data_IF_139148169038
#
_entry.id   IF_139148169038
#
_cell.length_a   1.000
_cell.length_b   1.000
_cell.length_c   1.000
_cell.angle_alpha   90.00
_cell.angle_beta   90.00
_cell.angle_gamma   90.00
#
_symmetry.space_group_name_H-M   'P 1'
#
loop_
_entity.id
_entity.type
_entity.pdbx_description
1 polymer ?
#
# COMPACT_ATOMS: atom_id res chain seq x y z
N UNK A 1 25.64 16.54 -7.52
CA UNK A 1 25.36 15.57 -8.51
C UNK A 1 23.92 16.56 -8.14
N UNK A 2 23.58 17.10 -9.40
CA UNK A 2 22.30 18.23 -9.96
C UNK A 2 20.89 16.66 -9.87
N UNK A 3 20.17 16.54 -8.53
CA UNK A 3 18.69 16.29 -8.67
C UNK A 3 17.92 16.33 -9.97
N UNK A 4 17.42 15.78 -10.93
CA UNK A 4 16.46 15.89 -12.05
C UNK A 4 15.23 16.82 -11.69
N UNK A 5 14.82 17.70 -12.08
CA UNK A 5 14.17 18.59 -11.86
C UNK A 5 12.44 17.11 -11.23
N UNK A 6 12.67 16.13 -12.69
CA UNK A 6 11.53 15.49 -12.15
C UNK A 6 11.49 14.24 -11.13
N UNK A 7 12.58 13.74 -10.26
CA UNK A 7 12.76 13.31 -9.43
C UNK A 7 12.91 13.90 -8.03
N UNK A 8 12.30 15.11 -8.03
CA UNK A 8 12.14 16.32 -6.82
C UNK A 8 10.52 16.25 -7.01
N UNK A 9 9.92 16.33 -8.52
CA UNK A 9 8.25 16.11 -8.52
C UNK A 9 8.31 14.93 -7.75
N UNK A 10 8.85 13.96 -8.38
CA UNK A 10 8.23 12.60 -7.97
C UNK A 10 8.00 12.46 -6.26
N UNK A 11 9.52 13.03 -5.45
CA UNK A 11 9.72 12.41 -4.44
C UNK A 11 8.35 13.68 -3.54
N UNK A 12 8.54 14.84 -4.34
CA UNK A 12 6.92 15.35 -3.61
C UNK A 12 5.75 15.16 -3.49
N UNK A 13 5.22 14.10 -4.82
CA UNK A 13 3.96 12.92 -5.26
C UNK A 13 4.17 12.01 -4.03
N UNK A 14 4.99 11.50 -3.59
CA UNK A 14 5.28 10.11 -2.75
C UNK A 14 5.19 11.02 -1.68
N UNK A 15 5.94 12.13 -1.40
CA UNK A 15 5.56 12.48 0.50
C UNK A 15 3.84 12.84 0.58
N UNK A 16 3.26 13.96 -0.43
CA UNK A 16 1.74 14.19 -0.39
C UNK A 16 0.88 12.82 -0.23
N UNK A 17 0.98 11.33 -1.69
CA UNK A 17 0.49 10.19 -1.64
C UNK A 17 0.67 9.55 -0.27
N UNK A 18 1.76 10.02 0.97
CA UNK A 18 2.44 9.45 2.45
C UNK A 18 1.37 10.05 3.54
N UNK A 19 1.67 11.67 2.81
CA UNK A 19 0.72 12.40 4.09
C UNK A 19 -0.54 12.29 3.65
N UNK A 20 -1.38 11.80 2.92
CA UNK A 20 -2.49 11.98 3.04
C UNK A 20 -3.21 10.80 3.59
N UNK A 21 -2.21 9.63 3.33
CA UNK A 21 -2.89 8.23 3.90
C UNK A 21 -2.66 7.44 4.84
N UNK A 22 -1.51 8.45 5.56
CA UNK A 22 -1.02 8.36 6.86
C UNK A 22 -1.34 9.44 7.85
N UNK A 23 -2.55 10.25 7.47
CA UNK A 23 -3.08 11.61 8.10
C UNK A 23 -4.13 10.96 8.78
N UNK A 24 -4.02 10.61 10.02
CA UNK A 24 -5.38 10.42 10.99
C UNK A 24 -5.52 8.89 10.74
N UNK A 25 -4.54 8.04 10.15
CA UNK A 25 -5.18 6.49 10.26
C UNK A 25 -5.39 5.39 11.32
N UNK A 26 -4.82 5.75 12.27
CA UNK A 26 -5.21 5.49 13.64
C UNK A 26 -6.31 6.19 14.38
N UNK A 27 -7.14 7.00 13.60
CA UNK A 27 -8.17 7.48 13.98
C UNK A 27 -9.58 7.30 13.36
N UNK A 28 -8.92 7.68 12.17
CA UNK A 28 -10.55 7.87 11.08
C UNK A 28 -10.20 6.80 10.09
N UNK A 29 -11.60 5.64 10.22
CA UNK A 29 -12.16 5.70 10.52
C UNK A 29 -11.96 4.67 11.88
N UNK A 30 -13.01 4.79 13.23
CA UNK A 30 -13.05 4.22 14.32
C UNK A 30 -12.90 2.64 14.32
N UNK A 31 -11.66 1.75 14.43
CA UNK A 31 -12.30 0.62 14.51
C UNK A 31 -12.17 -0.37 13.35
N UNK A 32 -12.64 -1.34 13.51
CA UNK A 32 -12.58 -2.14 11.94
C UNK A 32 -13.63 -2.01 11.24
N UNK A 33 -13.90 -1.79 9.99
CA UNK A 33 -15.25 -2.20 9.17
C UNK A 33 -15.50 -3.09 8.55
N UNK A 34 -16.76 -3.28 8.60
CA UNK A 34 -16.82 -5.36 7.91
C UNK A 34 -15.68 -6.36 6.73
N UNK A 35 -15.36 -5.37 6.11
CA UNK A 35 -14.76 -6.37 5.04
C UNK A 35 -13.06 -6.13 5.45
N UNK A 36 -12.67 -4.99 6.24
CA UNK A 36 -11.40 -5.16 7.16
C UNK A 36 -11.09 -5.92 8.35
N UNK A 37 -12.19 -6.52 8.81
CA UNK A 37 -12.55 -7.25 9.79
C UNK A 37 -12.51 -8.91 9.79
N UNK A 38 -13.22 -9.00 8.51
CA UNK A 38 -12.63 -10.46 7.89
C UNK A 38 -11.55 -10.52 7.44
N UNK A 39 -10.62 -9.35 6.46
CA UNK A 39 -9.62 -9.77 6.28
C UNK A 39 -8.38 -9.34 7.82
N UNK A 40 -9.03 -8.78 8.43
CA UNK A 40 -8.23 -8.77 9.98
C UNK A 40 -8.01 -10.31 10.21
N UNK A 41 -9.20 -10.92 10.88
CA UNK A 41 -9.04 -12.24 11.29
C UNK A 41 -8.19 -12.65 10.71
N UNK A 42 -8.12 -13.34 9.14
CA UNK A 42 -7.74 -14.09 8.29
C UNK A 42 -6.01 -13.75 8.80
N UNK A 43 -5.53 -12.73 8.23
CA UNK A 43 -4.09 -12.01 8.68
C UNK A 43 -3.68 -12.41 10.10
N UNK A 44 -4.92 -11.73 11.09
CA UNK A 44 -4.25 -12.83 12.81
C UNK A 44 -4.17 -13.82 12.54
N UNK A 45 -4.98 -14.83 11.83
CA UNK A 45 -4.60 -16.06 12.26
C UNK A 45 -3.53 -16.88 11.43
N UNK A 46 -2.99 -16.10 10.35
CA UNK A 46 -1.68 -16.23 9.51
C UNK A 46 -0.63 -15.73 10.73
N UNK A 47 -0.69 -14.48 11.42
CA UNK A 47 -0.08 -14.63 11.83
C UNK A 47 0.42 -15.21 13.60
N UNK A 48 -0.48 -15.58 13.88
CA UNK A 48 -0.81 -16.67 15.42
C UNK A 48 -1.03 -17.95 15.20
N UNK A 49 -1.28 -18.66 14.19
CA UNK A 49 -1.14 -19.80 14.07
C UNK A 49 -0.29 -20.26 12.96
N UNK A 50 0.69 -21.55 13.40
CA UNK A 50 1.66 -21.37 12.40
C UNK A 50 1.13 -22.68 11.44
N UNK A 51 0.46 -23.76 11.85
CA UNK A 51 -0.08 -24.35 10.84
C UNK A 51 -1.27 -23.96 9.87
N UNK A 52 -1.60 -22.23 10.01
CA UNK A 52 -2.58 -21.85 9.10
C UNK A 52 -2.14 -21.06 7.75
N UNK A 53 -1.61 -22.22 6.71
CA UNK A 53 -1.13 -21.31 5.58
C UNK A 53 -1.83 -21.54 4.43
N UNK A 54 -3.32 -20.46 4.38
CA UNK A 54 -4.34 -20.69 3.60
C UNK A 54 -3.80 -20.16 2.27
N UNK A 55 -4.09 -21.28 0.90
CA UNK A 55 -3.51 -20.96 -0.31
C UNK A 55 -5.33 -20.20 -1.19
N UNK A 56 -6.15 -20.46 -0.17
CA UNK A 56 -7.10 -19.57 -0.64
C UNK A 56 -8.08 -19.14 0.77
N UNK A 57 -8.57 -18.16 0.31
CA UNK A 57 -9.52 -17.46 1.76
C UNK A 57 -11.29 -17.90 1.44
N UNK A 58 -11.57 -18.49 2.52
CA UNK A 58 -13.06 -18.64 1.65
C UNK A 58 -13.74 -17.91 2.90
N UNK A 59 -12.99 -16.75 3.31
CA UNK A 59 -13.77 -15.86 4.16
C UNK A 59 -14.37 -15.00 2.94
N UNK A 60 -15.64 -14.19 3.30
CA UNK A 60 -15.31 -12.29 2.58
C UNK A 60 -15.70 -12.53 1.12
N UNK A 61 -16.41 -13.70 0.77
CA UNK A 61 -16.99 -13.86 -1.09
C UNK A 61 -15.63 -14.94 -1.71
N UNK A 62 -14.54 -15.31 -0.75
CA UNK A 62 -13.24 -16.13 -1.73
C UNK A 62 -12.55 -15.49 -2.39
N UNK A 63 -11.13 -15.13 -1.45
CA UNK A 63 -10.01 -14.37 -2.05
C UNK A 63 -8.76 -14.66 -1.87
N UNK A 64 -8.29 -14.57 -2.96
CA UNK A 64 -6.42 -14.59 -2.55
C UNK A 64 -6.03 -14.18 -1.40
N UNK A 65 -5.19 -15.42 -0.90
CA UNK A 65 -4.56 -14.50 0.28
C UNK A 65 -3.42 -13.64 0.44
N UNK A 66 -2.89 -12.98 -0.42
CA UNK A 66 -1.97 -12.20 -0.74
C UNK A 66 -1.90 -10.95 0.22
N UNK A 67 -3.26 -10.52 0.19
CA UNK A 67 -3.56 -9.14 1.47
C UNK A 67 -3.71 -9.85 3.13
N UNK A 68 -3.85 -10.81 2.91
CA UNK A 68 -3.85 -11.47 4.03
C UNK A 68 -2.95 -11.49 5.04
N UNK A 69 -2.00 -12.03 3.73
CA UNK A 69 0.38 -12.32 4.28
C UNK A 69 0.51 -11.25 4.40
N UNK A 70 0.03 -9.65 3.52
CA UNK A 70 0.87 -8.90 3.56
C UNK A 70 0.54 -7.76 5.12
N UNK A 71 -0.70 -8.28 5.68
CA UNK A 71 -2.01 -7.96 7.03
C UNK A 71 -1.27 -8.66 8.22
N UNK A 72 -0.61 -9.66 7.93
CA UNK A 72 -0.09 -10.15 8.90
C UNK A 72 1.79 -10.22 9.13
N UNK A 73 2.35 -10.01 8.32
CA UNK A 73 3.13 -9.23 8.29
C UNK A 73 3.29 -7.66 9.40
N UNK A 74 2.49 -6.87 8.45
CA UNK A 74 2.49 -5.59 9.06
C UNK A 74 1.95 -5.48 10.74
N UNK A 75 1.06 -6.49 10.93
CA UNK A 75 0.57 -7.18 12.19
C UNK A 75 1.83 -7.70 13.38
N UNK A 76 2.17 -8.67 12.53
CA UNK A 76 4.05 -8.92 13.57
C UNK A 76 4.86 -7.85 13.37
N UNK A 77 5.23 -6.89 12.75
CA UNK A 77 6.08 -5.46 12.72
C UNK A 77 5.08 -4.73 13.37
N UNK A 78 4.07 -4.28 14.00
CA UNK A 78 3.71 -3.89 14.71
C UNK A 78 3.23 -3.97 16.58
N UNK A 79 3.33 -5.48 16.27
CA UNK A 79 3.45 -6.05 17.68
C UNK A 79 4.45 -5.95 18.23
N UNK A 80 6.18 -6.03 17.16
CA UNK A 80 7.44 -6.16 17.48
C UNK A 80 7.37 -4.89 17.93
N UNK A 81 7.16 -3.58 17.62
CA UNK A 81 7.34 -2.03 18.36
C UNK A 81 6.29 -1.97 19.14
N UNK A 82 5.33 -2.77 19.69
CA UNK A 82 5.16 -2.54 20.75
C UNK A 82 3.45 -1.91 20.77
N UNK A 83 3.00 -1.93 19.10
CA UNK A 83 1.53 -1.96 19.02
C UNK A 83 0.87 -3.03 18.76
N UNK A 84 -0.33 -3.23 18.25
CA UNK A 84 -1.31 -4.03 18.26
C UNK A 84 -1.62 -4.45 16.89
N UNK A 85 -2.20 -5.39 16.41
CA UNK A 85 -2.54 -5.81 15.50
C UNK A 85 -4.11 -5.30 15.16
N UNK A 86 -4.17 -4.38 14.98
CA UNK A 86 -5.45 -4.04 14.49
C UNK A 86 -5.86 -2.96 13.36
N UNK A 87 -6.61 -2.16 13.50
CA UNK A 87 -6.94 -1.31 12.24
C UNK A 87 -6.00 -0.35 11.54
N UNK A 88 -5.05 0.40 12.62
CA UNK A 88 -4.29 0.60 12.10
C UNK A 88 -3.19 0.35 11.46
N UNK A 89 -2.51 -1.26 11.66
CA UNK A 89 -1.61 -1.71 11.14
C UNK A 89 -1.92 -2.04 10.13
N UNK A 90 -3.61 -2.63 9.97
CA UNK A 90 -4.08 -3.33 8.56
C UNK A 90 -4.12 -1.86 7.30
N UNK A 91 -4.48 -0.71 7.87
CA UNK A 91 -4.49 0.48 7.05
C UNK A 91 -3.13 0.78 6.80
N UNK A 92 -1.83 0.85 7.51
CA UNK A 92 -0.90 0.70 7.19
C UNK A 92 0.00 0.13 5.77
N UNK A 93 -0.69 -1.34 5.69
CA UNK A 93 -0.02 -2.06 5.13
C UNK A 93 -0.94 -1.45 3.22
N UNK A 94 -2.13 -0.98 3.35
CA UNK A 94 -2.90 -0.63 2.44
C UNK A 94 -2.00 1.20 1.70
N UNK A 95 -1.64 1.74 3.20
CA UNK A 95 -0.86 2.72 2.60
C UNK A 95 0.18 2.49 2.18
N UNK A 96 1.32 1.44 2.47
CA UNK A 96 2.50 1.63 1.99
C UNK A 96 2.48 0.63 0.29
N UNK A 97 1.46 0.32 0.33
CA UNK A 97 1.17 -0.37 -0.91
C UNK A 97 0.52 1.07 -2.13
N UNK A 98 -0.24 1.52 -1.31
CA UNK A 98 -1.23 2.87 -2.13
C UNK A 98 0.58 3.73 -2.52
N UNK A 99 1.60 3.71 -1.78
CA UNK A 99 2.73 4.92 -2.02
C UNK A 99 3.61 3.58 -3.00
N UNK A 100 3.49 2.26 -2.97
CA UNK A 100 4.72 1.84 -3.98
C UNK A 100 3.85 1.71 -4.99
N UNK A 101 2.39 1.80 -5.28
CA UNK A 101 1.45 1.90 -6.25
C UNK A 101 1.87 3.48 -7.19
N UNK A 102 2.08 4.52 -6.39
CA UNK A 102 2.57 5.80 -7.07
C UNK A 102 3.69 5.84 -7.83
N UNK A 103 4.59 5.35 -7.01
CA UNK A 103 6.21 4.82 -7.76
C UNK A 103 6.22 4.11 -9.02
N UNK A 104 5.49 2.93 -8.90
CA UNK A 104 5.12 1.65 -9.81
C UNK A 104 4.34 2.11 -11.00
N UNK A 105 3.35 3.81 -11.03
CA UNK A 105 2.94 4.43 -12.40
C UNK A 105 3.90 4.94 -12.45
N UNK A 106 4.27 5.83 -12.18
CA UNK A 106 5.77 6.64 -12.16
C UNK A 106 6.61 5.85 -13.06
N UNK A 107 7.07 4.55 -12.84
CA UNK A 107 8.05 3.88 -13.41
C UNK A 107 7.24 3.60 -14.98
N UNK A 108 6.35 3.02 -15.02
CA UNK A 108 5.38 2.39 -15.90
C UNK A 108 4.99 3.39 -16.90
N UNK A 109 4.98 4.69 -16.61
CA UNK A 109 4.04 5.60 -17.41
C UNK A 109 6.10 5.85 -17.98
N UNK A 110 7.14 6.15 -16.80
CA UNK A 110 8.77 6.35 -17.56
C UNK A 110 8.87 5.64 -18.92
N UNK A 111 8.55 4.12 -18.74
CA UNK A 111 8.49 3.20 -19.97
C UNK A 111 7.84 3.65 -21.20
N UNK A 112 6.74 4.28 -20.77
CA UNK A 112 5.60 4.33 -22.23
C UNK A 112 5.87 5.69 -23.16
N UNK A 113 6.58 6.17 -21.93
CA UNK A 113 7.04 7.60 -22.55
C UNK A 113 8.63 7.36 -23.29
N UNK A 114 9.34 6.29 -22.74
CA UNK A 114 10.26 6.01 -23.56
C UNK A 114 10.24 5.29 -25.26
N UNK A 115 8.81 4.59 -25.39
CA UNK A 115 8.66 3.79 -26.49
C UNK A 115 7.99 5.12 -27.71
N UNK A 116 6.57 5.91 -26.48
CA UNK A 116 6.24 6.94 -27.89
C UNK A 116 6.99 8.86 -27.25
N UNK A 117 8.23 9.10 -27.71
CA UNK A 117 8.49 10.43 -27.15
C UNK A 117 8.28 11.65 -27.49
N UNK A 118 7.43 11.41 -29.26
CA UNK A 118 7.16 12.36 -29.78
C UNK A 118 5.85 12.58 -29.34
N UNK A 119 5.00 11.92 -28.83
CA UNK A 119 3.81 11.80 -28.36
C UNK A 119 3.77 12.36 -27.05
N UNK A 120 4.21 11.69 -26.43
CA UNK A 120 4.62 12.03 -24.69
C UNK A 120 5.15 12.77 -24.14
N UNK A 121 4.78 13.99 -23.58
CA UNK A 121 5.39 15.20 -22.89
C UNK A 121 6.35 14.81 -21.83
N UNK A 122 7.42 15.03 -22.12
CA UNK A 122 8.24 15.12 -20.44
C UNK A 122 7.54 15.10 -18.90
N UNK A 123 6.49 15.68 -19.09
CA UNK A 123 5.79 16.04 -17.71
C UNK A 123 5.03 14.52 -17.35
N UNK A 124 4.79 13.60 -18.38
CA UNK A 124 3.75 12.67 -18.46
C UNK A 124 3.89 12.03 -17.51
N UNK A 125 5.02 11.04 -16.95
CA UNK A 125 4.97 10.57 -15.71
C UNK A 125 4.52 11.05 -14.15
N UNK A 126 5.15 12.09 -14.43
CA UNK A 126 4.55 12.77 -13.13
C UNK A 126 3.18 12.95 -12.95
N UNK A 127 2.25 13.43 -14.04
CA UNK A 127 1.20 13.52 -14.02
C UNK A 127 0.40 12.47 -13.94
N UNK A 128 0.67 11.18 -14.55
CA UNK A 128 0.25 9.64 -14.27
C UNK A 128 0.56 9.15 -13.23
N UNK A 129 1.08 9.83 -12.35
CA UNK A 129 1.60 9.44 -11.28
C UNK A 129 0.64 10.66 -9.82
N UNK A 130 0.46 11.14 -9.94
CA UNK A 130 -0.44 12.56 -9.57
C UNK A 130 -2.11 12.25 -9.37
N UNK A 131 -2.09 11.49 -10.19
CA UNK A 131 -3.89 11.14 -10.75
C UNK A 131 -4.50 9.92 -10.30
#
# INVERSE_FOLDING_TARGET
MKLRKRWVGLLCVVLIAALLRLWQIDVIPPGFHFDESFEGLEAWRILTDPAYRPIFLTGNFGVGPVNAYANALTFGLFQFFGGGAGPTAMRTTAAIFGVLGVIAVWGAAGELRRLDPTRLTTAFPLFAAAF
#
